data_IF_948311927615
#
_entry.id   IF_948311927615
#
_cell.length_a   1.000
_cell.length_b   1.000
_cell.length_c   1.000
_cell.angle_alpha   90.00
_cell.angle_beta   90.00
_cell.angle_gamma   90.00
#
_symmetry.space_group_name_H-M   'P 1'
#
loop_
_entity.id
_entity.type
_entity.pdbx_description
1 polymer ?
#
# COMPACT_ATOMS: atom_id res chain seq x y z
N UNK A 1 29.13 16.77 15.51
CA UNK A 1 28.20 17.12 14.93
C UNK A 1 27.64 15.72 14.07
N UNK A 2 26.52 15.74 14.59
CA UNK A 2 25.65 14.29 14.34
C UNK A 2 24.93 15.02 13.18
N UNK A 3 25.17 14.48 11.89
CA UNK A 3 24.67 14.57 10.68
C UNK A 3 23.06 14.25 10.98
N UNK A 4 22.55 15.50 10.37
CA UNK A 4 21.29 15.12 10.57
C UNK A 4 20.41 15.45 9.16
N UNK A 5 20.25 14.53 7.96
CA UNK A 5 19.21 14.76 6.93
C UNK A 5 17.27 14.54 7.30
N UNK A 6 17.27 15.62 6.82
CA UNK A 6 15.71 15.30 6.96
C UNK A 6 14.81 14.62 5.51
N UNK A 7 14.23 13.94 5.31
CA UNK A 7 13.83 13.11 4.04
C UNK A 7 12.93 14.22 3.05
N UNK A 8 13.40 14.40 2.25
CA UNK A 8 12.57 15.58 1.47
C UNK A 8 11.06 15.30 0.86
N UNK A 9 10.49 13.89 0.94
CA UNK A 9 9.33 13.85 0.73
C UNK A 9 8.26 13.92 1.84
N UNK A 10 9.01 13.86 2.54
CA UNK A 10 8.22 14.04 4.23
C UNK A 10 8.05 15.06 4.49
N UNK A 11 8.46 16.24 4.22
CA UNK A 11 8.85 17.65 4.59
C UNK A 11 7.47 18.29 3.82
N UNK A 12 6.28 17.97 3.13
CA UNK A 12 5.17 18.19 3.16
C UNK A 12 3.48 18.58 4.28
N UNK A 13 4.46 17.54 4.78
CA UNK A 13 3.24 17.52 5.72
C UNK A 13 3.62 18.37 7.32
N UNK A 14 2.58 19.11 7.48
CA UNK A 14 2.83 20.16 8.50
C UNK A 14 2.68 19.66 10.07
N UNK A 15 2.36 18.12 10.04
CA UNK A 15 1.90 17.24 11.14
C UNK A 15 3.40 16.68 11.62
N UNK A 16 4.25 16.57 10.60
CA UNK A 16 5.53 15.96 11.03
C UNK A 16 6.35 15.81 9.94
N UNK A 17 7.50 14.80 10.10
CA UNK A 17 8.22 14.42 8.59
C UNK A 17 9.71 13.45 9.59
N UNK A 18 9.98 12.87 8.99
CA UNK A 18 10.78 11.66 8.51
C UNK A 18 12.45 12.18 9.07
N UNK A 19 13.45 11.76 9.58
CA UNK A 19 14.69 12.58 9.48
C UNK A 19 15.67 11.23 10.20
N UNK A 20 17.10 11.46 9.35
CA UNK A 20 17.90 10.28 9.85
C UNK A 20 19.11 11.42 10.51
N UNK A 21 19.55 10.25 11.98
CA UNK A 21 20.69 10.83 12.74
C UNK A 21 21.48 9.49 12.97
N UNK A 22 22.44 9.63 12.66
CA UNK A 22 23.57 8.73 12.37
C UNK A 22 22.81 7.18 11.70
N UNK A 23 22.45 7.08 11.14
CA UNK A 23 21.51 6.24 10.06
C UNK A 23 20.60 5.22 10.41
N UNK A 24 19.91 5.79 11.77
CA UNK A 24 18.85 5.42 12.71
C UNK A 24 17.46 6.53 11.63
N UNK A 25 16.35 5.46 11.33
CA UNK A 25 15.61 6.62 11.20
C UNK A 25 14.63 7.39 12.44
N UNK A 26 13.96 8.46 12.51
CA UNK A 26 12.99 8.78 13.11
C UNK A 26 12.09 9.60 12.53
N UNK A 27 11.40 9.78 13.05
CA UNK A 27 10.18 11.01 12.95
C UNK A 27 10.05 11.95 14.00
N UNK A 28 9.91 13.50 13.76
CA UNK A 28 9.88 14.04 14.30
C UNK A 28 7.85 14.76 14.47
N UNK A 29 7.19 14.31 15.28
CA UNK A 29 5.68 14.47 15.41
C UNK A 29 6.08 16.38 15.56
N UNK A 30 5.17 16.92 14.81
CA UNK A 30 5.15 18.29 15.05
C UNK A 30 3.75 18.96 16.32
N UNK A 31 3.79 20.00 17.18
CA UNK A 31 2.60 20.62 17.71
C UNK A 31 1.51 20.40 16.81
N UNK A 32 1.41 20.86 16.24
CA UNK A 32 0.58 20.95 15.08
C UNK A 32 -0.50 19.61 15.43
N UNK A 33 -0.24 18.73 15.64
CA UNK A 33 -0.77 17.29 15.36
C UNK A 33 -0.67 16.77 16.74
N UNK A 34 -0.37 17.32 18.13
CA UNK A 34 -0.23 16.53 19.18
C UNK A 34 -1.70 16.30 19.81
N UNK A 35 -2.70 16.62 19.39
CA UNK A 35 -3.92 16.40 20.05
C UNK A 35 -3.95 14.58 19.48
N UNK A 36 -4.39 14.66 18.24
CA UNK A 36 -4.39 13.72 17.37
C UNK A 36 -3.55 12.11 17.53
N UNK A 37 -2.35 12.55 17.85
CA UNK A 37 -1.10 11.90 18.43
C UNK A 37 -1.86 11.29 19.84
N UNK A 38 -2.17 12.10 20.95
CA UNK A 38 -2.34 11.84 22.22
C UNK A 38 -3.47 11.28 22.43
N UNK A 39 -4.78 11.24 21.06
CA UNK A 39 -5.67 10.33 21.29
C UNK A 39 -5.38 9.27 20.40
N UNK A 40 -4.71 8.98 19.55
CA UNK A 40 -4.48 7.81 18.67
C UNK A 40 -3.56 6.64 20.06
N UNK A 41 -2.52 7.84 20.65
CA UNK A 41 -2.11 6.41 22.02
C UNK A 41 -3.10 5.97 22.73
N UNK A 42 -4.04 6.79 23.64
CA UNK A 42 -4.82 6.58 24.61
C UNK A 42 -5.99 6.25 24.31
N UNK A 43 -6.53 5.98 22.85
CA UNK A 43 -8.06 5.67 23.03
C UNK A 43 -7.61 4.31 22.61
N UNK A 44 -6.12 2.98 22.25
CA UNK A 44 -6.04 2.14 22.28
C UNK A 44 -6.14 1.72 20.75
N UNK A 45 -6.31 2.87 19.80
CA UNK A 45 -6.17 2.62 18.31
C UNK A 45 -5.12 1.93 18.28
N UNK A 46 -3.79 2.55 18.66
CA UNK A 46 -2.48 2.20 18.13
C UNK A 46 -1.73 0.77 18.98
N UNK A 47 -2.37 0.71 19.90
CA UNK A 47 -1.96 -0.66 20.45
C UNK A 47 -3.10 -1.59 19.61
N UNK A 48 -4.33 -1.74 18.95
CA UNK A 48 -5.33 -2.03 18.50
C UNK A 48 -4.33 -2.22 17.33
N UNK A 49 -3.99 -1.46 16.36
CA UNK A 49 -3.38 -1.42 14.81
C UNK A 49 -2.02 -2.50 15.01
N UNK A 50 -0.88 -2.11 16.22
CA UNK A 50 -0.01 -2.89 16.28
C UNK A 50 0.31 -3.96 16.38
N UNK A 51 -0.45 -4.38 17.16
CA UNK A 51 -0.64 -5.86 17.52
C UNK A 51 -1.34 -7.14 16.60
N UNK A 52 -2.23 -6.10 15.72
CA UNK A 52 -2.65 -7.14 14.45
C UNK A 52 -1.92 -7.05 13.19
N UNK A 53 -0.78 -6.38 13.56
CA UNK A 53 -0.26 -5.80 12.61
C UNK A 53 -0.42 -5.18 11.31
N UNK A 54 -1.34 -4.58 11.35
CA UNK A 54 -1.84 -3.11 10.27
C UNK A 54 -0.87 -2.07 10.68
N UNK A 55 -0.48 -1.81 11.53
CA UNK A 55 0.24 -0.39 11.21
C UNK A 55 1.88 -0.29 12.03
N UNK A 56 2.94 -0.27 11.27
CA UNK A 56 3.96 -0.02 11.66
C UNK A 56 4.23 0.46 13.43
N UNK A 57 5.06 -0.10 13.81
CA UNK A 57 4.88 0.09 15.53
C UNK A 57 6.64 0.97 15.26
N UNK A 58 6.17 1.84 16.56
CA UNK A 58 7.44 2.56 16.64
C UNK A 58 7.24 2.92 18.37
N UNK A 59 8.30 3.89 18.74
CA UNK A 59 8.91 3.96 20.27
C UNK A 59 8.83 5.48 20.53
N UNK A 60 8.11 5.80 21.51
CA UNK A 60 8.70 7.28 21.97
C UNK A 60 10.03 7.31 22.29
N UNK A 61 10.91 7.91 21.81
CA UNK A 61 12.01 8.64 22.39
C UNK A 61 12.43 9.64 22.99
N UNK A 62 13.73 9.82 23.56
CA UNK A 62 14.08 10.92 24.06
C UNK A 62 15.53 11.65 22.76
N UNK A 63 15.53 11.24 21.96
CA UNK A 63 16.18 11.82 20.71
C UNK A 63 16.08 13.33 20.61
N UNK A 64 16.88 13.81 20.14
CA UNK A 64 16.53 15.70 20.00
C UNK A 64 16.05 15.77 18.76
N UNK A 65 14.91 16.34 18.51
CA UNK A 65 14.27 16.68 17.01
C UNK A 65 14.96 17.40 16.10
N UNK A 66 14.57 17.06 15.42
CA UNK A 66 15.61 18.01 13.73
C UNK A 66 15.35 19.55 13.97
N UNK A 67 13.67 19.90 14.13
CA UNK A 67 13.53 21.53 14.68
C UNK A 67 12.45 21.39 15.60
N UNK A 68 13.42 22.30 16.44
CA UNK A 68 12.76 22.57 18.35
C UNK A 68 12.28 22.99 17.71
N UNK A 69 11.83 24.11 17.23
CA UNK A 69 10.62 25.04 16.85
C UNK A 69 9.46 24.51 16.93
N UNK A 70 9.07 23.35 16.09
CA UNK A 70 7.74 22.85 15.83
C UNK A 70 7.32 21.45 16.62
N UNK A 71 8.32 20.72 17.08
CA UNK A 71 8.50 19.76 17.54
C UNK A 71 7.43 19.07 18.62
N UNK A 72 6.34 18.50 18.75
CA UNK A 72 6.22 18.21 20.15
C UNK A 72 6.70 16.78 20.60
N UNK A 73 7.15 15.89 19.74
CA UNK A 73 7.72 14.54 19.97
C UNK A 73 8.53 13.87 18.88
N UNK A 74 9.68 12.95 19.08
CA UNK A 74 10.03 12.45 18.46
C UNK A 74 10.08 10.89 18.69
N UNK A 75 9.74 10.24 17.66
CA UNK A 75 9.25 8.72 17.65
C UNK A 75 10.59 7.40 16.60
N UNK A 76 10.69 6.64 16.87
CA UNK A 76 11.42 5.80 16.48
C UNK A 76 10.81 4.08 15.53
N UNK A 77 10.36 4.90 14.32
CA UNK A 77 9.47 3.45 14.01
C UNK A 77 10.64 2.59 13.34
N UNK A 78 10.06 1.25 13.33
CA UNK A 78 10.42 -0.31 13.19
C UNK A 78 11.02 0.13 11.57
N UNK A 79 12.27 0.54 11.13
CA UNK A 79 12.08 0.23 9.61
C UNK A 79 11.79 -0.80 8.92
N UNK A 80 11.44 -0.42 7.56
CA UNK A 80 11.34 -0.91 6.15
C UNK A 80 12.29 -1.64 5.95
N UNK A 81 11.91 -3.10 5.46
CA UNK A 81 13.60 -3.45 5.01
C UNK A 81 13.75 -2.97 3.18
N UNK A 82 12.95 -2.66 2.73
CA UNK A 82 12.68 -2.58 1.50
C UNK A 82 11.00 -1.44 0.80
N UNK A 83 11.38 -0.34 0.78
CA UNK A 83 10.18 0.88 -0.07
C UNK A 83 10.08 -0.13 -1.39
N UNK A 84 8.84 -0.19 -1.47
CA UNK A 84 8.40 -0.42 -2.94
C UNK A 84 7.18 0.38 -3.42
N UNK A 85 7.03 0.48 -4.62
CA UNK A 85 5.78 2.17 -4.87
C UNK A 85 4.86 1.09 -5.58
N UNK A 86 3.33 1.96 -5.34
CA UNK A 86 2.39 0.78 -6.04
C UNK A 86 2.06 0.68 -7.48
N UNK A 87 2.97 1.19 -8.23
CA UNK A 87 3.23 0.79 -9.75
C UNK A 87 4.11 -0.54 -9.88
N UNK A 88 4.88 -1.02 -9.08
CA UNK A 88 5.59 -2.26 -8.89
C UNK A 88 4.95 -3.28 -8.28
N UNK A 89 3.37 -3.17 -7.80
CA UNK A 89 2.92 -4.24 -6.76
C UNK A 89 2.56 -5.08 -7.97
N UNK A 90 1.78 -6.19 -7.70
CA UNK A 90 1.14 -6.92 -8.62
C UNK A 90 -0.56 -7.10 -8.24
N UNK A 91 -1.41 -7.75 -8.96
CA UNK A 91 -2.57 -7.15 -8.35
C UNK A 91 -2.90 -7.69 -6.92
N UNK A 92 -2.79 -8.78 -6.75
CA UNK A 92 -3.04 -9.10 -4.81
C UNK A 92 -2.68 -8.36 -4.38
N UNK A 93 -0.87 -7.79 -4.19
CA UNK A 93 -0.82 -6.88 -3.35
C UNK A 93 -1.51 -5.36 -3.73
N UNK A 94 -1.46 -4.62 -4.73
CA UNK A 94 -2.21 -3.69 -4.11
C UNK A 94 -4.20 -4.12 -3.49
N UNK A 95 -4.36 -5.32 -3.93
CA UNK A 95 -5.78 -5.84 -3.29
C UNK A 95 -5.51 -5.89 -1.91
N UNK A 96 -4.71 -6.60 -1.73
CA UNK A 96 -4.34 -6.49 0.03
C UNK A 96 -3.88 -5.61 0.51
N UNK A 97 -3.29 -4.59 0.01
CA UNK A 97 -3.02 -2.52 0.31
C UNK A 97 -4.44 -1.90 0.48
N UNK A 98 -5.29 -2.12 -0.12
CA UNK A 98 -6.53 -2.14 -0.41
C UNK A 98 -7.42 -2.43 0.75
N UNK A 99 -7.70 -3.72 0.74
CA UNK A 99 -8.01 -4.07 1.94
C UNK A 99 -7.57 -3.78 3.32
N UNK A 100 -6.25 -4.17 3.30
CA UNK A 100 -5.72 -3.15 4.91
C UNK A 100 -6.35 -1.78 5.40
N UNK A 101 -6.20 -0.82 4.01
CA UNK A 101 -6.66 0.10 4.51
C UNK A 101 -7.89 0.19 4.77
N UNK A 102 -8.77 -0.30 4.62
CA UNK A 102 -10.54 -0.65 4.61
C UNK A 102 -10.77 -0.81 6.50
N UNK A 103 -9.14 -1.47 6.82
CA UNK A 103 -9.74 -2.46 7.73
C UNK A 103 -9.18 -1.60 8.68
N UNK A 104 -7.68 -0.69 8.34
CA UNK A 104 -7.75 0.21 8.91
C UNK A 104 -8.42 1.71 9.71
N UNK A 105 -8.99 1.75 8.53
CA UNK A 105 -10.68 2.66 8.30
C UNK A 105 -11.42 2.30 9.55
N UNK A 106 -11.75 0.94 9.67
CA UNK A 106 -12.69 0.59 10.42
C UNK A 106 -12.27 0.66 11.23
N UNK A 107 -11.74 0.28 12.43
CA UNK A 107 -10.29 0.25 13.56
C UNK A 107 -10.10 1.65 14.02
N UNK A 108 -10.32 2.41 13.29
CA UNK A 108 -10.09 4.36 13.52
C UNK A 108 -11.18 4.41 14.07
N UNK A 109 -12.57 4.15 13.32
CA UNK A 109 -13.95 4.16 13.35
C UNK A 109 -14.33 3.94 14.82
N UNK A 110 -13.77 2.62 15.39
CA UNK A 110 -13.93 2.08 16.33
C UNK A 110 -13.76 2.77 17.62
N UNK A 111 -12.68 3.21 17.80
CA UNK A 111 -12.32 4.01 18.54
C UNK A 111 -11.71 5.61 18.15
N UNK A 112 -12.64 6.45 17.72
CA UNK A 112 -13.37 7.86 17.30
C UNK A 112 -12.19 8.49 16.92
N UNK A 113 -11.97 7.81 15.68
CA UNK A 113 -10.68 7.97 15.03
C UNK A 113 -11.33 7.88 13.08
N UNK A 114 -10.95 8.61 12.35
CA UNK A 114 -11.23 8.52 11.05
C UNK A 114 -9.20 8.86 10.21
N UNK A 115 -9.40 7.93 9.37
CA UNK A 115 -8.27 8.01 8.40
C UNK A 115 -8.01 8.70 7.08
N UNK A 116 -7.76 9.95 7.60
CA UNK A 116 -7.58 11.01 6.81
C UNK A 116 -6.91 10.78 5.40
N UNK A 117 -6.22 10.05 5.24
CA UNK A 117 -4.92 9.64 4.37
C UNK A 117 -5.23 8.42 3.57
N UNK A 118 -5.98 7.85 2.68
CA UNK A 118 -6.13 6.71 2.75
C UNK A 118 -5.10 6.57 0.68
N UNK A 119 -3.86 7.04 1.01
CA UNK A 119 -3.11 6.61 0.03
C UNK A 119 -2.42 5.46 -0.53
N UNK A 120 -2.19 4.59 -1.35
CA UNK A 120 -1.22 3.26 -1.72
C UNK A 120 -0.41 3.29 -0.96
N UNK A 121 0.39 4.80 -1.29
CA UNK A 121 2.06 5.33 -1.21
C UNK A 121 2.19 5.02 0.51
N UNK A 122 0.94 4.90 1.12
CA UNK A 122 0.80 4.86 3.14
C UNK A 122 1.32 3.15 3.10
N UNK A 123 1.14 2.50 2.41
CA UNK A 123 1.21 1.19 2.61
C UNK A 123 2.79 0.68 1.77
N UNK A 124 3.39 -0.43 3.07
CA UNK A 124 4.53 -1.08 2.34
C UNK A 124 4.26 -2.54 2.72
N UNK A 125 5.42 -3.58 2.21
CA UNK A 125 4.88 -4.60 3.07
C UNK A 125 6.34 -5.12 3.60
N UNK A 126 6.01 -6.22 4.52
CA UNK A 126 6.76 -6.40 5.81
C UNK A 126 6.44 -8.15 6.11
N UNK A 127 7.33 -8.84 6.41
CA UNK A 127 6.87 -10.14 6.45
C UNK A 127 6.28 -10.69 5.11
N UNK A 128 5.97 -10.04 3.82
CA UNK A 128 5.23 -10.41 2.99
C UNK A 128 4.07 -9.89 2.90
N UNK A 129 3.82 -9.29 4.07
CA UNK A 129 2.00 -8.60 4.71
C UNK A 129 1.97 -7.25 4.06
N UNK A 130 0.82 -6.64 3.39
CA UNK A 130 0.61 -4.94 3.70
C UNK A 130 0.94 -4.85 5.00
N UNK A 131 1.41 -3.62 5.64
CA UNK A 131 1.38 -2.84 6.81
C UNK A 131 1.19 -1.18 6.34
N UNK A 132 1.01 -0.33 7.01
CA UNK A 132 0.52 0.85 7.11
C UNK A 132 1.62 1.58 7.72
N UNK A 133 2.16 2.44 7.11
CA UNK A 133 3.63 3.03 7.66
C UNK A 133 3.13 4.62 8.24
N UNK A 134 1.66 5.14 7.76
CA UNK A 134 2.05 6.84 8.52
C UNK A 134 1.19 6.89 9.62
N UNK A 135 2.02 7.30 10.54
CA UNK A 135 1.13 7.49 11.89
C UNK A 135 0.54 8.75 11.88
N UNK A 136 0.52 9.55 10.89
CA UNK A 136 0.28 10.82 10.67
C UNK A 136 -1.08 10.88 9.63
N UNK A 137 -1.86 9.84 9.55
CA UNK A 137 -2.82 9.88 8.81
C UNK A 137 -4.19 9.36 9.81
N UNK A 138 -4.41 10.10 10.82
CA UNK A 138 -5.20 9.30 11.63
C UNK A 138 -5.86 11.00 12.10
N UNK A 139 -7.17 11.27 11.80
CA UNK A 139 -8.08 12.43 12.76
C UNK A 139 -9.24 12.43 13.70
N UNK A 140 -9.86 12.89 14.67
CA UNK A 140 -10.46 12.87 15.29
C UNK A 140 -12.34 12.62 14.44
N UNK A 141 -12.68 11.73 14.34
CA UNK A 141 -14.06 11.43 14.19
C UNK A 141 -15.10 12.37 14.40
N UNK A 142 -15.53 13.12 13.24
CA UNK A 142 -16.55 14.29 13.42
C UNK A 142 -17.89 13.50 12.83
N UNK A 143 -18.97 13.57 13.90
CA UNK A 143 -20.05 13.09 13.54
C UNK A 143 -20.86 14.06 12.24
N UNK A 144 -21.57 13.26 11.34
CA UNK A 144 -22.46 13.94 10.33
C UNK A 144 -21.37 14.39 9.28
N UNK A 145 -20.28 14.18 9.13
CA UNK A 145 -18.72 14.97 8.10
C UNK A 145 -18.87 13.30 7.42
N UNK A 146 -18.57 13.83 6.03
CA UNK A 146 -18.23 12.76 5.32
C UNK A 146 -16.81 12.31 5.61
N UNK A 147 -15.83 10.85 4.89
CA UNK A 147 -14.87 10.64 4.98
C UNK A 147 -14.25 11.18 3.92
N UNK A 148 -13.05 11.78 4.69
CA UNK A 148 -12.39 12.78 3.54
C UNK A 148 -11.57 11.94 2.61
N UNK A 149 -10.55 10.45 3.04
CA UNK A 149 -10.02 9.46 2.44
C UNK A 149 -10.87 9.20 1.38
N UNK A 150 -11.94 9.13 1.07
CA UNK A 150 -12.91 8.38 0.46
C UNK A 150 -12.62 8.46 -1.29
N UNK A 151 -12.57 9.67 -1.54
CA UNK A 151 -11.63 10.11 -2.85
C UNK A 151 -10.51 9.28 -3.42
N UNK A 152 -9.33 9.88 -1.96
CA UNK A 152 -8.45 9.20 -2.56
C UNK A 152 -8.38 7.20 -2.07
N UNK A 153 -9.22 6.99 -0.86
CA UNK A 153 -8.70 5.62 -1.75
C UNK A 153 -9.68 5.43 -2.76
N UNK A 154 -10.69 5.51 -3.75
CA UNK A 154 -11.08 4.96 -4.84
C UNK A 154 -9.71 5.85 -5.92
N UNK A 155 -9.27 6.49 -5.92
CA UNK A 155 -8.33 6.97 -6.97
C UNK A 155 -6.87 6.01 -6.75
N UNK A 156 -6.42 5.71 -5.60
CA UNK A 156 -5.36 4.90 -5.66
C UNK A 156 -5.56 3.42 -5.29
N UNK A 157 -6.79 2.63 -5.19
CA UNK A 157 -6.69 1.50 -4.99
C UNK A 157 -7.90 1.21 -6.23
N UNK A 158 -9.16 1.22 -5.73
CA UNK A 158 -10.51 1.00 -6.17
C UNK A 158 -10.27 1.01 -7.81
N UNK A 159 -10.24 2.43 -8.30
CA UNK A 159 -9.99 2.62 -10.03
C UNK A 159 -8.71 1.74 -10.57
N UNK A 160 -7.21 1.98 -10.04
CA UNK A 160 -6.22 1.25 -10.41
C UNK A 160 -6.86 -0.67 -10.63
N UNK A 161 -7.54 -1.08 -9.48
CA UNK A 161 -7.73 -2.51 -9.47
C UNK A 161 -8.78 -2.83 -10.26
N UNK A 162 -9.80 -1.93 -10.83
CA UNK A 162 -11.00 -2.07 -11.43
C UNK A 162 -10.58 -1.89 -12.99
N UNK A 163 -9.30 -1.31 -13.22
CA UNK A 163 -9.02 -1.38 -14.72
C UNK A 163 -7.93 -2.11 -14.84
N UNK A 164 -7.21 -2.70 -14.15
CA UNK A 164 -6.24 -4.19 -13.85
C UNK A 164 -7.31 -5.26 -14.19
N UNK A 165 -8.05 -5.39 -13.79
CA UNK A 165 -9.46 -6.44 -14.16
C UNK A 165 -10.04 -6.06 -15.28
N UNK A 166 -10.92 -4.94 -15.34
CA UNK A 166 -11.45 -4.82 -16.92
C UNK A 166 -10.73 -4.10 -17.91
N UNK A 167 -9.67 -4.01 -17.98
CA UNK A 167 -9.14 -2.94 -19.11
C UNK A 167 -8.30 -3.90 -19.20
N UNK A 168 -7.23 -3.30 -18.85
CA UNK A 168 -5.33 -4.58 -18.92
C UNK A 168 -4.73 -4.11 -17.36
N UNK A 169 -3.78 -5.27 -16.70
CA UNK A 169 -3.28 -5.08 -15.69
C UNK A 169 -2.09 -4.25 -15.60
N UNK A 170 -1.78 -3.60 -17.05
CA UNK A 170 -1.05 -2.58 -17.13
C UNK A 170 -1.04 -1.29 -17.09
N UNK A 171 -2.60 -0.62 -16.72
CA UNK A 171 -3.32 -0.01 -16.19
C UNK A 171 -2.30 0.99 -14.71
N UNK A 172 -1.53 -0.04 -14.03
CA UNK A 172 -1.27 0.14 -12.69
C UNK A 172 -0.18 1.04 -12.85
N UNK A 173 0.36 1.01 -14.24
CA UNK A 173 1.42 1.86 -14.22
C UNK A 173 1.20 3.44 -14.25
N UNK A 174 0.03 4.11 -14.22
CA UNK A 174 -0.26 5.00 -14.15
C UNK A 174 -0.62 5.92 -12.54
N UNK A 175 -0.22 4.54 -11.78
CA UNK A 175 0.19 5.14 -10.45
C UNK A 175 1.58 6.23 -10.26
N UNK A 176 2.68 5.69 -10.98
CA UNK A 176 3.84 6.32 -11.76
C UNK A 176 3.23 7.65 -12.08
N UNK A 177 2.81 8.29 -13.07
CA UNK A 177 2.72 9.34 -13.11
C UNK A 177 1.78 10.30 -12.50
N UNK A 178 0.35 9.50 -11.95
CA UNK A 178 -0.88 10.27 -10.82
C UNK A 178 -0.42 10.00 -9.74
N UNK A 179 0.79 10.67 -9.24
CA UNK A 179 1.28 10.53 -7.34
C UNK A 179 0.50 10.30 -6.41
N UNK A 180 -0.98 11.00 -6.91
CA UNK A 180 -1.82 11.38 -6.00
C UNK A 180 -3.73 10.17 -5.95
N UNK A 181 -3.11 9.32 -7.14
CA UNK A 181 -3.54 8.44 -7.50
C UNK A 181 -4.44 8.71 -9.22
N UNK A 182 -4.96 7.36 -10.03
CA UNK A 182 -5.59 7.78 -11.04
C UNK A 182 -6.95 8.56 -11.24
N UNK A 183 -6.93 9.39 -11.33
CA UNK A 183 -8.40 10.65 -11.83
C UNK A 183 -9.47 9.78 -12.28
N UNK A 184 -10.76 10.05 -11.21
CA UNK A 184 -11.70 9.10 -11.54
C UNK A 184 -12.57 9.33 -12.66
N UNK A 185 -12.39 10.60 -13.49
CA UNK A 185 -12.98 10.79 -14.58
C UNK A 185 -12.23 9.90 -15.78
N UNK A 186 -10.74 9.72 -15.80
CA UNK A 186 -9.66 8.93 -16.27
C UNK A 186 -10.17 7.83 -16.71
N UNK A 187 -10.24 7.05 -15.22
CA UNK A 187 -10.18 5.52 -15.07
C UNK A 187 -12.01 5.21 -15.52
N UNK A 188 -12.42 6.37 -15.52
CA UNK A 188 -14.30 6.00 -16.45
C UNK A 188 -14.26 6.00 -17.56
N UNK A 189 -13.29 7.03 -18.31
CA UNK A 189 -13.35 6.86 -19.56
C UNK A 189 -12.52 5.65 -20.43
N UNK A 190 -11.58 5.02 -19.13
CA UNK A 190 -11.02 4.28 -19.35
C UNK A 190 -11.59 2.69 -19.24
N UNK A 191 -12.28 2.70 -18.62
CA UNK A 191 -13.36 1.18 -18.29
C UNK A 191 -13.73 0.95 -19.27
N UNK A 192 -14.64 -0.30 -19.50
CA UNK A 192 -15.53 -0.82 -20.73
C UNK A 192 -17.43 -0.16 -20.16
N UNK A 193 -17.72 0.04 -20.73
CA UNK A 193 -19.16 0.59 -20.77
C UNK A 193 -20.10 -0.77 -19.87
N UNK A 194 -19.30 -2.19 -19.78
CA UNK A 194 -19.69 -2.80 -19.15
C UNK A 194 -20.10 -3.13 -17.69
N UNK A 195 -18.95 -2.24 -17.02
CA UNK A 195 -18.37 -1.45 -16.02
C UNK A 195 -19.82 -0.98 -15.10
N UNK A 196 -20.53 -0.10 -15.72
CA UNK A 196 -21.86 0.49 -14.68
C UNK A 196 -22.71 -0.45 -14.88
N UNK A 197 -22.59 -2.02 -15.02
CA UNK A 197 -23.61 -2.80 -14.73
C UNK A 197 -23.03 -3.54 -13.20
N UNK A 198 -21.70 -2.90 -12.78
CA UNK A 198 -21.32 -3.67 -11.62
C UNK A 198 -21.33 -2.15 -10.78
N UNK A 199 -22.71 -2.42 -9.57
CA UNK A 199 -23.18 -1.16 -8.59
C UNK A 199 -21.80 -0.84 -7.95
N UNK A 200 -21.18 -1.19 -7.50
CA UNK A 200 -19.74 -1.06 -6.79
C UNK A 200 -18.88 0.07 -7.68
N UNK A 201 -18.68 -0.30 -8.27
CA UNK A 201 -18.04 1.05 -9.55
C UNK A 201 -18.59 1.90 -10.04
N UNK A 202 -20.10 1.52 -10.47
CA UNK A 202 -21.48 2.51 -10.75
C UNK A 202 -21.31 3.78 -9.53
N UNK A 203 -21.27 3.19 -8.41
CA UNK A 203 -21.58 4.13 -7.20
C UNK A 203 -20.32 4.87 -6.80
N UNK A 204 -19.02 4.16 -6.63
CA UNK A 204 -17.45 4.39 -6.26
C UNK A 204 -16.92 5.54 -7.10
N UNK A 205 -16.70 4.78 -8.52
CA UNK A 205 -16.25 5.67 -9.69
C UNK A 205 -16.83 6.63 -10.33
N UNK A 206 -17.98 5.76 -10.92
CA UNK A 206 -18.71 6.81 -11.87
C UNK A 206 -19.70 7.78 -11.56
N UNK A 207 -20.51 7.62 -10.63
CA UNK A 207 -21.14 8.68 -9.81
C UNK A 207 -20.82 9.86 -9.32
N UNK A 208 -19.29 9.21 -8.23
CA UNK A 208 -18.47 10.50 -7.90
C UNK A 208 -17.97 10.94 -8.90
N UNK A 209 -16.95 10.59 -10.05
CA UNK A 209 -16.74 11.24 -11.04
C UNK A 209 -17.24 12.26 -11.41
N UNK A 210 -18.88 11.83 -11.35
CA UNK A 210 -20.04 12.77 -12.37
C UNK A 210 -20.41 13.91 -11.32
N UNK A 211 -20.60 13.81 -10.14
CA UNK A 211 -20.18 14.78 -8.89
C UNK A 211 -19.29 15.55 -8.87
N UNK A 212 -17.79 14.87 -8.75
CA UNK A 212 -17.19 16.10 -9.09
C UNK A 212 -16.92 16.77 -10.23
N UNK A 213 -16.92 16.30 -11.33
CA UNK A 213 -16.83 16.79 -12.06
C UNK A 213 -18.01 18.64 -12.63
N UNK A 214 -19.19 18.22 -11.68
CA UNK A 214 -20.26 19.65 -11.21
C UNK A 214 -19.68 20.25 -10.73
N UNK A 215 -18.88 20.01 -9.75
CA UNK A 215 -18.54 20.81 -8.66
C UNK A 215 -16.63 21.85 -8.91
N UNK A 216 -16.13 21.03 -9.99
CA UNK A 216 -15.18 21.48 -10.15
C UNK A 216 -15.07 22.51 -10.70
N UNK A 217 -15.43 23.98 -10.26
CA UNK A 217 -15.10 25.46 -10.46
C UNK A 217 -15.85 26.02 -10.08
N UNK A 218 -16.31 25.44 -8.75
CA UNK A 218 -17.66 26.33 -7.78
C UNK A 218 -17.27 26.60 -6.45
N UNK A 219 -16.58 28.12 -5.93
CA UNK A 219 -16.51 28.31 -4.35
C UNK A 219 -17.82 27.32 -3.59
N UNK A 220 -17.91 26.25 -3.39
CA UNK A 220 -18.77 25.58 -2.67
C UNK A 220 -19.38 26.05 -1.34
N UNK A 221 -20.12 27.06 -2.03
CA UNK A 221 -21.35 27.05 -0.27
C UNK A 221 -21.21 25.48 0.30
N UNK A 222 -21.21 25.60 1.68
CA UNK A 222 -21.25 23.81 2.95
C UNK A 222 -23.14 23.47 2.08
N UNK A 223 -23.19 22.87 1.10
CA UNK A 223 -24.06 22.38 0.50
C UNK A 223 -24.35 20.82 0.83
N UNK A 224 -25.21 20.85 2.41
CA UNK A 224 -25.39 19.36 2.62
C UNK A 224 -24.94 18.28 2.15
N UNK A 225 -23.20 18.29 2.52
CA UNK A 225 -22.33 16.69 3.29
C UNK A 225 -23.30 15.90 3.33
N UNK A 226 -23.27 15.06 2.46
CA UNK A 226 -24.19 13.66 3.29
C UNK A 226 -24.10 13.39 4.55
N UNK A 227 -24.88 14.06 5.94
CA UNK A 227 -24.72 13.37 7.45
C UNK A 227 -24.50 12.04 7.24
N UNK A 228 -23.07 12.07 7.57
CA UNK A 228 -22.85 10.55 7.95
C UNK A 228 -22.47 10.14 9.27
N UNK A 229 -23.60 9.52 9.69
CA UNK A 229 -22.77 8.67 11.15
C UNK A 229 -21.87 7.76 11.35
N UNK A 230 -21.63 7.36 12.32
CA UNK A 230 -19.81 6.33 12.40
C UNK A 230 -20.81 4.87 11.97
N UNK A 231 -22.21 4.44 11.64
CA UNK A 231 -22.89 3.16 11.25
C UNK A 231 -22.61 3.54 9.48
N UNK A 232 -22.82 4.97 8.99
CA UNK A 232 -23.18 4.79 7.67
C UNK A 232 -21.48 4.94 6.96
N UNK A 233 -20.15 6.00 7.73
CA UNK A 233 -19.10 5.16 7.81
C UNK A 233 -18.58 3.76 7.65
N UNK A 234 -19.31 3.02 8.70
CA UNK A 234 -19.00 1.80 8.59
C UNK A 234 -19.06 0.88 7.33
N UNK A 235 -20.77 0.88 7.37
CA UNK A 235 -21.31 0.37 6.12
C UNK A 235 -20.63 0.66 4.44
N UNK A 236 -19.97 2.38 4.52
CA UNK A 236 -19.66 2.33 3.39
C UNK A 236 -18.24 1.71 3.35
N UNK A 237 -17.23 1.43 4.16
CA UNK A 237 -15.74 1.01 4.26
C UNK A 237 -16.14 -0.20 4.04
N UNK A 238 -17.10 -1.09 4.45
CA UNK A 238 -17.67 -2.60 4.47
C UNK A 238 -18.01 -3.36 2.82
N UNK A 239 -18.77 -1.63 2.15
CA UNK A 239 -19.38 -2.08 0.95
C UNK A 239 -18.03 -1.88 0.28
N UNK A 240 -16.62 -0.65 0.38
CA UNK A 240 -15.73 -0.57 -0.86
C UNK A 240 -15.13 -2.10 -0.84
N UNK A 241 -14.76 -2.81 0.71
CA UNK A 241 -14.16 -3.93 1.22
C UNK A 241 -14.85 -4.65 0.70
N UNK A 242 -16.05 -5.12 0.33
CA UNK A 242 -16.35 -6.20 -0.43
C UNK A 242 -16.87 -5.92 -1.68
N UNK A 243 -16.43 -4.63 -2.20
CA UNK A 243 -16.15 -4.59 -3.66
C UNK A 243 -14.68 -4.98 -4.24
N UNK A 244 -13.77 -4.22 -3.39
CA UNK A 244 -12.36 -4.57 -3.79
C UNK A 244 -12.24 -6.40 -3.58
N UNK A 245 -12.85 -7.06 -2.20
CA UNK A 245 -12.46 -8.51 -2.47
C UNK A 245 -13.18 -9.47 -3.49
N UNK A 246 -13.88 -8.74 -4.06
CA UNK A 246 -14.66 -9.52 -5.01
C UNK A 246 -14.10 -9.25 -6.53
N UNK A 247 -13.32 -8.46 -6.68
CA UNK A 247 -12.12 -8.27 -7.51
C UNK A 247 -11.17 -9.37 -8.11
N UNK A 248 -11.48 -10.08 -9.27
CA UNK A 248 -10.27 -10.73 -9.28
C UNK A 248 -9.59 -10.81 -10.71
N UNK A 249 -8.57 -10.58 -10.90
CA UNK A 249 -7.62 -10.70 -11.89
C UNK A 249 -7.47 -12.22 -12.32
N UNK A 250 -7.77 -12.35 -13.89
CA UNK A 250 -7.82 -13.74 -14.48
C UNK A 250 -6.87 -13.50 -15.49
N UNK A 251 -5.55 -13.92 -15.17
CA UNK A 251 -4.84 -14.21 -16.15
C UNK A 251 -4.41 -15.41 -16.76
N UNK A 252 -4.54 -15.71 -18.05
CA UNK A 252 -4.84 -16.78 -18.79
C UNK A 252 -3.98 -17.98 -18.47
N UNK A 253 -4.16 -19.20 -18.42
CA UNK A 253 -3.25 -20.30 -18.47
C UNK A 253 -2.73 -20.54 -19.34
N UNK A 254 -2.47 -19.82 -21.08
CA UNK A 254 -2.19 -19.80 -21.70
C UNK A 254 -0.44 -19.08 -22.17
N UNK A 255 -0.66 -18.46 -21.30
CA UNK A 255 0.48 -17.14 -20.92
C UNK A 255 1.87 -18.01 -20.33
N UNK A 256 1.67 -18.84 -19.47
CA UNK A 256 2.53 -19.71 -19.11
C UNK A 256 2.52 -21.12 -18.26
N UNK A 257 1.37 -21.60 -18.44
CA UNK A 257 0.88 -23.63 -17.76
C UNK A 257 1.92 -23.68 -19.39
N UNK A 258 2.22 -23.38 -20.03
CA UNK A 258 3.77 -23.94 -20.83
C UNK A 258 4.77 -23.50 -20.57
N UNK A 259 5.37 -22.05 -19.78
CA UNK A 259 6.70 -21.77 -19.47
C UNK A 259 7.73 -22.71 -18.97
N UNK A 260 7.23 -23.37 -18.00
CA UNK A 260 7.82 -24.51 -17.09
C UNK A 260 8.00 -25.83 -17.83
N UNK A 261 6.73 -25.87 -18.66
CA UNK A 261 6.47 -27.53 -19.83
C UNK A 261 6.87 -27.62 -20.84
N UNK A 262 7.68 -26.10 -21.65
CA UNK A 262 8.30 -25.59 -22.40
C UNK A 262 9.44 -25.22 -22.73
N UNK A 263 9.98 -24.90 -21.42
CA UNK A 263 11.42 -24.42 -21.24
C UNK A 263 12.13 -25.71 -21.45
N UNK A 264 13.55 -25.47 -22.24
CA UNK A 264 14.55 -26.80 -22.86
C UNK A 264 14.58 -27.21 -21.90
N UNK A 265 14.64 -27.23 -20.62
CA UNK A 265 15.45 -27.73 -19.47
C UNK A 265 15.00 -29.47 -18.91
N UNK A 266 15.63 -29.85 -19.52
CA UNK A 266 15.46 -31.41 -18.45
C UNK A 266 15.28 -31.33 -16.71
N UNK A 267 14.77 -32.12 -16.48
CA UNK A 267 14.59 -31.85 -14.65
C UNK A 267 15.87 -31.78 -14.54
N UNK A 268 16.70 -32.47 -14.75
CA UNK A 268 18.21 -32.80 -14.45
C UNK A 268 19.12 -31.23 -14.05
N UNK A 269 18.66 -30.61 -15.56
CA UNK A 269 19.22 -29.13 -15.50
C UNK A 269 18.66 -28.01 -14.24
N UNK A 270 17.40 -28.17 -14.02
CA UNK A 270 16.56 -27.16 -12.84
C UNK A 270 16.86 -27.84 -11.77
N UNK A 271 17.22 -28.99 -11.30
CA UNK A 271 17.93 -29.41 -10.29
C UNK A 271 19.35 -28.91 -9.66
N UNK A 272 20.33 -29.16 -11.08
CA UNK A 272 21.53 -28.35 -10.68
C UNK A 272 21.60 -27.08 -10.85
N UNK A 273 20.89 -26.18 -11.26
CA UNK A 273 20.92 -24.88 -10.99
C UNK A 273 20.03 -24.59 -9.47
N UNK A 274 19.17 -25.18 -8.89
CA UNK A 274 18.68 -24.78 -7.71
C UNK A 274 19.97 -25.23 -6.67
N UNK A 275 20.44 -26.14 -6.68
CA UNK A 275 21.60 -26.61 -5.86
C UNK A 275 23.13 -25.91 -6.42
N UNK A 276 23.17 -25.30 -7.89
CA UNK A 276 24.07 -24.01 -8.21
C UNK A 276 23.98 -22.35 -6.43
N UNK A 277 22.00 -22.26 -7.39
CA UNK A 277 21.91 -21.20 -6.64
C UNK A 277 21.94 -21.30 -5.16
N UNK A 278 21.28 -22.85 -4.52
CA UNK A 278 21.46 -22.94 -2.89
C UNK A 278 22.93 -23.11 -2.34
N UNK A 279 23.81 -23.42 -3.18
CA UNK A 279 25.86 -23.38 -2.86
C UNK A 279 26.17 -21.45 -2.86
N UNK A 280 25.72 -21.12 -3.86
CA UNK A 280 26.48 -19.41 -3.74
C UNK A 280 25.57 -18.61 -3.09
N UNK A 281 24.30 -18.96 -2.43
CA UNK A 281 23.34 -18.11 -1.51
C UNK A 281 24.17 -18.49 -0.11
N UNK A 282 24.42 -20.03 0.21
CA UNK A 282 25.37 -20.52 1.14
C UNK A 282 26.79 -19.99 1.53
N UNK A 283 27.78 -19.65 0.34
CA UNK A 283 28.49 -19.04 0.49
C UNK A 283 28.80 -17.50 0.95
N UNK A 284 27.89 -16.82 0.04
CA UNK A 284 27.48 -15.38 0.16
C UNK A 284 26.90 -15.09 1.44
N UNK A 285 26.24 -15.84 2.61
CA UNK A 285 25.92 -16.04 3.40
C UNK A 285 24.96 -14.16 3.45
N UNK A 286 24.22 -13.60 2.02
CA UNK A 286 23.65 -12.37 1.60
C UNK A 286 21.97 -12.06 3.29
N UNK A 287 22.49 -10.90 3.95
CA UNK A 287 21.32 -10.23 4.52
C UNK A 287 19.70 -9.98 3.25
N UNK A 288 20.21 -10.00 1.93
CA UNK A 288 19.52 -9.47 1.14
C UNK A 288 19.82 -10.04 0.12
N UNK A 289 18.88 -10.39 -1.11
CA UNK A 289 18.91 -10.84 -2.32
C UNK A 289 18.19 -10.30 -2.96
N UNK A 290 18.69 -10.08 -4.37
CA UNK A 290 17.95 -9.62 -5.30
C UNK A 290 17.62 -10.84 -6.76
N UNK A 291 16.56 -11.09 -7.00
CA UNK A 291 16.42 -11.86 -7.95
C UNK A 291 15.67 -11.20 -9.33
N UNK A 292 16.63 -10.90 -10.36
CA UNK A 292 16.59 -10.64 -11.19
C UNK A 292 16.19 -11.67 -12.66
N UNK A 293 14.71 -11.15 -13.31
CA UNK A 293 14.10 -12.07 -13.86
C UNK A 293 13.37 -13.73 -12.58
N UNK A 294 12.99 -13.54 -11.95
CA UNK A 294 12.83 -14.06 -10.96
C UNK A 294 11.18 -15.13 -11.47
N UNK A 295 10.65 -15.06 -12.17
CA UNK A 295 9.31 -15.35 -13.07
C UNK A 295 8.76 -15.98 -11.33
N UNK A 296 8.46 -16.71 -11.51
CA UNK A 296 7.18 -17.42 -10.10
C UNK A 296 8.29 -17.35 -8.80
N UNK A 297 9.08 -17.12 -8.92
CA UNK A 297 10.13 -17.05 -7.74
C UNK A 297 10.65 -18.29 -7.42
N UNK A 298 10.84 -19.46 -7.70
CA UNK A 298 11.13 -20.99 -7.67
C UNK A 298 12.61 -20.57 -7.05
N UNK A 299 13.57 -19.87 -8.03
CA UNK A 299 14.82 -19.70 -6.86
C UNK A 299 14.94 -18.43 -5.98
N UNK A 300 14.11 -17.73 -5.85
CA UNK A 300 13.80 -17.10 -4.98
C UNK A 300 13.58 -17.67 -3.73
N UNK A 301 12.58 -18.16 -3.68
CA UNK A 301 12.39 -19.38 -2.39
C UNK A 301 13.42 -20.05 -1.93
N UNK A 302 14.81 -20.43 -2.45
CA UNK A 302 16.02 -21.40 -1.96
C UNK A 302 16.46 -20.33 -0.80
N UNK A 303 16.54 -18.96 -1.50
CA UNK A 303 17.10 -18.22 -0.44
C UNK A 303 16.46 -17.53 0.81
N UNK A 304 15.42 -17.42 0.52
CA UNK A 304 14.06 -16.42 1.24
C UNK A 304 13.96 -17.76 2.60
N UNK A 305 13.70 -18.99 2.18
CA UNK A 305 13.57 -20.14 3.27
C UNK A 305 14.33 -19.98 4.07
N UNK A 306 15.43 -19.59 4.10
CA UNK A 306 16.64 -19.41 4.41
C UNK A 306 16.77 -18.46 5.38
N UNK A 307 15.70 -17.40 5.71
CA UNK A 307 15.31 -16.14 6.20
C UNK A 307 15.92 -14.96 5.59
N UNK A 308 16.81 -14.93 4.21
CA UNK A 308 17.28 -14.21 3.36
C UNK A 308 15.87 -13.04 2.53
N UNK A 309 16.45 -11.98 2.96
CA UNK A 309 15.29 -11.06 2.99
C UNK A 309 15.04 -10.90 1.17
N UNK A 310 14.24 -11.69 0.40
CA UNK A 310 14.12 -11.65 -0.79
C UNK A 310 13.97 -10.71 -1.78
N UNK A 311 14.21 -9.87 -2.64
CA UNK A 311 13.89 -9.07 -3.39
C UNK A 311 13.17 -9.77 -4.83
N UNK A 312 12.15 -9.79 -5.17
CA UNK A 312 11.89 -11.00 -6.71
C UNK A 312 11.52 -9.92 -7.60
N UNK A 313 12.01 -9.75 -8.94
CA UNK A 313 11.43 -8.67 -9.74
C UNK A 313 11.46 -9.35 -10.96
N UNK A 314 10.44 -9.30 -11.99
CA UNK A 314 10.02 -9.63 -12.92
C UNK A 314 9.40 -8.55 -14.17
N UNK A 315 9.30 -8.95 -15.49
CA UNK A 315 8.96 -7.62 -16.23
C UNK A 315 7.19 -8.35 -16.10
N UNK A 316 6.93 -9.63 -16.01
CA UNK A 316 5.71 -9.89 -16.48
C UNK A 316 4.47 -10.32 -15.02
N UNK A 317 3.28 -8.93 -15.13
CA UNK A 317 2.48 -8.98 -14.23
C UNK A 317 2.21 -10.39 -13.62
N UNK A 318 1.94 -11.67 -14.62
CA UNK A 318 1.52 -12.45 -13.97
C UNK A 318 2.39 -13.74 -13.10
N UNK A 319 3.77 -13.64 -13.64
CA UNK A 319 4.30 -14.20 -13.11
C UNK A 319 5.13 -13.60 -11.79
N UNK A 320 4.90 -12.70 -11.30
CA UNK A 320 5.09 -11.59 -10.25
C UNK A 320 3.46 -11.97 -9.14
N UNK A 321 2.27 -11.80 -10.02
CA UNK A 321 1.34 -12.61 -9.21
C UNK A 321 1.18 -13.87 -8.48
N UNK A 322 1.60 -14.74 -9.15
CA UNK A 322 1.50 -16.08 -8.82
C UNK A 322 2.83 -16.67 -7.68
N UNK A 323 4.39 -15.66 -8.03
CA UNK A 323 4.94 -15.65 -6.91
C UNK A 323 4.19 -14.88 -5.57
N UNK A 324 3.78 -14.16 -5.78
CA UNK A 324 3.01 -13.31 -4.28
C UNK A 324 1.98 -14.16 -4.06
N UNK A 325 0.99 -14.92 -4.75
CA UNK A 325 0.05 -16.05 -3.97
C UNK A 325 1.13 -17.53 -3.90
N UNK A 326 2.31 -17.55 -3.64
CA UNK A 326 3.08 -18.68 -3.17
C UNK A 326 4.09 -18.26 -2.20
N UNK A 327 4.12 -17.33 -1.91
CA UNK A 327 5.31 -16.03 -1.43
C UNK A 327 5.72 -17.24 0.20
N UNK A 328 6.58 -17.34 0.34
CA UNK A 328 6.78 -17.09 1.87
C UNK A 328 6.79 -15.55 2.73
N UNK A 329 7.45 -15.64 3.87
CA UNK A 329 7.33 -13.93 4.46
C UNK A 329 8.69 -13.19 4.15
N UNK A 330 9.73 -13.94 3.48
CA UNK A 330 10.90 -13.26 3.21
C UNK A 330 10.69 -12.93 1.83
N UNK A 331 10.00 -12.74 0.92
CA UNK A 331 9.76 -12.86 -0.47
C UNK A 331 9.06 -11.34 -0.25
N UNK A 332 9.43 -10.55 -0.97
CA UNK A 332 8.81 -9.42 -1.75
C UNK A 332 8.80 -9.40 -3.30
N UNK A 333 7.81 -9.91 -4.17
CA UNK A 333 7.55 -9.99 -5.22
C UNK A 333 7.48 -8.40 -6.16
N UNK A 334 7.96 -8.06 -6.93
CA UNK A 334 7.63 -6.50 -7.82
C UNK A 334 7.60 -7.07 -9.15
N UNK A 335 6.52 -6.53 -9.93
CA UNK A 335 6.79 -6.46 -11.02
C UNK A 335 7.47 -4.29 -11.78
N UNK A 336 8.61 -5.02 -12.34
CA UNK A 336 9.67 -4.04 -12.62
C UNK A 336 10.07 -4.38 -14.33
N UNK A 337 10.23 -3.24 -15.11
CA UNK A 337 10.82 -3.36 -16.64
C UNK A 337 12.52 -3.83 -16.44
N UNK A 338 13.11 -4.59 -17.05
CA UNK A 338 14.30 -5.31 -16.75
C UNK A 338 15.51 -4.81 -18.12
#
# INVERSE_FOLDING_TARGET
MKITEIAPSSFRDPSGFLFTRSGTLYRQINKLYEKEYGHLMRSGLYESLTRDGFLIPHEEVSEPPAREDSAHIVIRPERIPFVSYPYEWCFGELKDAALLTLDVQKRALEHGMVLKDASAYNIQFRHGKPIFIDTLSFDFYKEGKPWEGYRQFCQHFLAPLALMVYTDVRLREFLRIYIDGIPLDLARALLPFSSIFRPSLLIHIIFHAKTQARFAGRETKDHSSRFMNRKTMLELADNLRSSVAALQWKFSRTEWGEYYRETNYSSGSFSEKAELVEKMTERADPKTLWDIGANTGVFSRIASKRGVYTISIDSDPAAVEKNYQTRDNNTLPLVMDL
#
